data_IF_002383955315
#
_entry.id   IF_002383955315
#
_cell.length_a   1.000
_cell.length_b   1.000
_cell.length_c   1.000
_cell.angle_alpha   90.00
_cell.angle_beta   90.00
_cell.angle_gamma   90.00
#
_symmetry.space_group_name_H-M   'P 1'
#
loop_
_entity.id
_entity.type
_entity.pdbx_description
1 polymer ?
#
# COMPACT_ATOMS: atom_id res chain seq x y z
N UNK A 1 -36.22 1.75 -9.06
CA UNK A 1 -35.51 2.72 -8.48
C UNK A 1 -35.43 1.64 -7.05
N UNK A 2 -34.19 1.40 -6.33
CA UNK A 2 -33.78 1.70 -5.22
C UNK A 2 -32.79 1.82 -5.15
N UNK A 3 -32.19 2.97 -4.34
CA UNK A 3 -31.17 3.75 -4.59
C UNK A 3 -30.76 4.37 -3.18
N UNK A 4 -30.04 3.16 -2.10
CA UNK A 4 -29.92 3.61 -0.95
C UNK A 4 -28.70 3.05 -0.47
N UNK A 5 -27.62 2.97 -1.34
CA UNK A 5 -26.60 3.04 -0.80
C UNK A 5 -25.69 4.49 -0.98
N UNK A 6 -25.61 4.50 0.08
CA UNK A 6 -24.33 5.35 0.82
C UNK A 6 -23.56 6.36 -0.11
N UNK A 7 -24.15 7.71 -0.63
CA UNK A 7 -23.58 8.57 -1.78
C UNK A 7 -21.99 9.00 -1.41
N UNK A 8 -21.23 8.65 -0.03
CA UNK A 8 -20.18 9.16 0.03
C UNK A 8 -19.01 7.94 -0.06
N UNK A 9 -18.65 6.79 -0.15
CA UNK A 9 -17.84 6.03 -0.38
C UNK A 9 -17.88 5.30 -2.07
N UNK A 10 -19.27 5.63 -2.69
CA UNK A 10 -19.13 4.85 -4.06
C UNK A 10 -18.81 6.16 -4.62
N UNK A 11 -18.71 7.78 -4.10
CA UNK A 11 -18.10 8.58 -5.41
C UNK A 11 -16.55 9.00 -4.91
N UNK A 12 -16.12 8.49 -4.16
CA UNK A 12 -14.65 8.30 -3.85
C UNK A 12 -14.06 6.93 -4.27
N UNK A 13 -14.87 5.85 -4.59
CA UNK A 13 -14.51 4.47 -5.84
C UNK A 13 -14.38 4.96 -7.05
N UNK A 14 -15.38 5.88 -7.28
CA UNK A 14 -15.47 6.37 -8.98
C UNK A 14 -14.88 7.01 -9.41
N UNK A 15 -14.68 8.03 -7.88
CA UNK A 15 -13.10 9.35 -8.10
C UNK A 15 -11.93 8.66 -8.71
N UNK A 16 -11.72 7.77 -7.58
CA UNK A 16 -10.22 6.79 -8.11
C UNK A 16 -9.96 6.50 -9.52
N UNK A 17 -11.31 5.79 -9.78
CA UNK A 17 -11.22 5.33 -11.42
C UNK A 17 -11.15 6.34 -12.15
N UNK A 18 -11.76 7.47 -12.13
CA UNK A 18 -11.78 8.12 -13.45
C UNK A 18 -10.96 9.03 -13.53
N UNK A 19 -10.10 9.71 -12.48
CA UNK A 19 -8.97 10.92 -12.56
C UNK A 19 -7.41 10.52 -12.44
N UNK A 20 -6.93 8.75 -13.26
CA UNK A 20 -5.85 8.51 -14.08
C UNK A 20 -5.48 9.99 -14.73
N UNK A 21 -4.77 11.05 -14.31
CA UNK A 21 -3.96 12.06 -14.51
C UNK A 21 -2.68 10.84 -14.11
N UNK A 22 -2.22 10.23 -14.72
CA UNK A 22 -1.05 9.60 -14.52
C UNK A 22 -0.20 9.55 -13.17
N UNK A 23 -1.06 8.94 -12.32
CA UNK A 23 -0.22 8.48 -10.92
C UNK A 23 0.61 9.21 -9.63
N UNK A 24 -0.39 10.34 -9.99
CA UNK A 24 0.18 11.68 -8.72
C UNK A 24 0.35 10.93 -7.10
N UNK A 25 -0.43 10.65 -6.54
CA UNK A 25 -0.86 9.92 -5.13
C UNK A 25 -0.02 8.44 -5.51
N UNK A 26 0.54 7.59 -6.15
CA UNK A 26 1.23 6.43 -5.44
C UNK A 26 2.78 6.63 -6.31
N UNK A 27 2.91 7.91 -7.38
CA UNK A 27 4.32 8.69 -7.67
C UNK A 27 5.03 9.40 -5.88
N UNK A 28 3.97 10.32 -5.22
CA UNK A 28 4.02 10.96 -4.41
C UNK A 28 4.70 10.02 -2.77
N UNK A 29 3.72 8.89 -2.66
CA UNK A 29 3.77 8.01 -1.90
C UNK A 29 5.07 6.89 -1.50
N UNK A 30 5.73 7.07 -3.06
CA UNK A 30 6.68 6.11 -3.57
C UNK A 30 7.95 7.07 -3.36
N UNK A 31 8.06 8.55 -3.84
CA UNK A 31 9.13 9.20 -3.62
C UNK A 31 9.39 9.28 -2.19
N UNK A 32 8.24 9.51 -1.54
CA UNK A 32 8.26 9.82 0.25
C UNK A 32 9.28 9.12 0.66
N UNK A 33 8.33 7.83 0.28
CA UNK A 33 9.32 6.61 0.78
C UNK A 33 10.50 6.30 0.34
N UNK A 34 11.06 6.70 -0.46
CA UNK A 34 12.53 6.54 -0.76
C UNK A 34 13.64 8.15 -0.34
N UNK A 35 12.57 8.99 -0.36
CA UNK A 35 13.67 10.20 0.44
C UNK A 35 13.94 9.83 1.57
N UNK A 36 13.10 9.02 2.38
CA UNK A 36 13.36 8.79 4.06
C UNK A 36 13.72 7.80 4.44
N UNK A 37 14.14 6.66 3.29
CA UNK A 37 14.54 5.21 3.54
C UNK A 37 15.36 4.96 2.59
N UNK A 38 15.76 5.27 1.55
CA UNK A 38 16.94 5.43 1.19
C UNK A 38 17.57 4.07 0.57
N UNK A 39 18.04 3.28 1.71
CA UNK A 39 18.03 2.00 1.60
C UNK A 39 17.44 1.02 1.42
N UNK A 40 16.19 1.49 1.36
CA UNK A 40 14.73 0.32 0.38
C UNK A 40 15.14 -0.05 -0.86
N UNK A 41 15.70 1.24 -1.51
CA UNK A 41 15.78 0.87 -3.11
C UNK A 41 16.63 0.04 -3.36
N UNK A 42 17.77 -0.71 -2.54
CA UNK A 42 18.59 -1.59 -2.58
C UNK A 42 18.24 -2.87 -2.77
N UNK A 43 17.21 -2.68 -2.65
CA UNK A 43 16.15 -3.93 -2.43
C UNK A 43 15.37 -4.04 -4.06
N UNK A 44 15.24 -3.01 -4.88
CA UNK A 44 15.01 -2.99 -5.75
C UNK A 44 15.51 -3.01 -7.34
N UNK A 45 16.47 -4.40 -7.63
CA UNK A 45 17.38 -4.11 -8.45
C UNK A 45 16.95 -3.47 -9.74
N UNK A 46 15.76 -3.71 -10.48
CA UNK A 46 15.91 -2.69 -11.43
C UNK A 46 15.49 -1.40 -11.17
N UNK A 47 15.54 -0.67 -10.31
CA UNK A 47 15.48 0.72 -10.15
C UNK A 47 15.95 1.39 -8.71
N UNK A 48 17.04 0.81 -8.64
CA UNK A 48 18.25 0.86 -7.09
C UNK A 48 18.94 2.15 -7.44
N UNK A 49 18.78 2.17 -8.73
CA UNK A 49 20.22 3.37 -9.65
C UNK A 49 19.20 4.87 -9.46
N UNK A 50 18.20 4.64 -9.37
CA UNK A 50 17.08 6.25 -9.63
C UNK A 50 17.27 6.62 -8.13
N UNK A 51 18.40 7.54 -7.35
CA UNK A 51 17.79 7.86 -6.11
C UNK A 51 17.53 9.31 -6.36
N UNK A 52 17.61 10.43 -7.45
CA UNK A 52 16.79 11.81 -7.34
C UNK A 52 15.28 11.11 -7.29
N UNK A 53 14.37 12.34 -7.20
CA UNK A 53 13.25 12.43 -7.20
C UNK A 53 12.96 12.18 -8.46
N UNK A 54 13.52 13.11 -9.37
CA UNK A 54 13.22 13.50 -11.05
C UNK A 54 13.16 11.87 -11.61
N UNK A 55 14.74 11.39 -11.20
CA UNK A 55 14.20 9.87 -11.95
C UNK A 55 13.45 8.75 -11.58
N UNK A 56 13.08 9.07 -9.85
CA UNK A 56 12.19 8.17 -9.82
C UNK A 56 10.92 8.47 -10.11
N UNK A 57 10.42 9.64 -10.63
CA UNK A 57 8.77 9.88 -10.96
C UNK A 57 8.68 9.50 -12.56
N UNK A 58 9.86 9.56 -13.29
CA UNK A 58 10.11 9.49 -14.58
C UNK A 58 10.34 7.25 -14.89
N UNK A 59 10.51 7.31 -13.50
CA UNK A 59 10.70 5.48 -13.58
C UNK A 59 9.26 4.70 -13.38
N UNK A 60 9.14 3.81 -14.72
CA UNK A 60 7.85 2.90 -15.40
C UNK A 60 8.19 1.83 -14.29
N UNK A 61 9.45 1.23 -14.05
CA UNK A 61 9.38 -0.10 -12.82
C UNK A 61 8.66 0.56 -11.79
N UNK A 62 9.24 1.79 -11.11
CA UNK A 62 8.90 2.12 -9.69
C UNK A 62 7.28 2.26 -9.91
N UNK A 63 6.67 3.05 -10.42
CA UNK A 63 4.99 3.46 -11.07
C UNK A 63 4.40 2.42 -11.02
N UNK A 64 4.83 1.33 -11.79
CA UNK A 64 4.10 0.06 -11.56
C UNK A 64 4.42 -0.94 -10.19
N UNK A 65 5.56 -0.54 -9.40
CA UNK A 65 5.11 -1.15 -8.37
C UNK A 65 4.50 -0.20 -7.22
N UNK A 66 4.65 1.07 -7.34
CA UNK A 66 3.41 2.02 -6.15
C UNK A 66 2.06 1.61 -6.57
N UNK A 67 1.68 1.20 -7.92
CA UNK A 67 -0.01 0.75 -8.87
C UNK A 67 -0.27 -0.21 -7.86
N UNK A 68 0.53 -1.52 -7.99
CA UNK A 68 0.70 -2.55 -7.13
C UNK A 68 0.61 -2.00 -5.35
N UNK A 69 1.24 -1.49 -4.81
CA UNK A 69 0.44 -0.76 -3.59
C UNK A 69 -0.81 -0.48 -3.81
N UNK A 70 -1.19 0.21 -4.43
CA UNK A 70 -1.99 1.35 -3.92
C UNK A 70 -2.95 0.32 -4.64
N UNK A 71 -3.07 -0.86 -5.85
CA UNK A 71 -3.94 -1.64 -5.58
C UNK A 71 -4.17 -2.54 -4.77
N UNK A 72 -3.18 -3.11 -4.04
CA UNK A 72 -3.62 -3.85 -2.72
C UNK A 72 -3.80 -3.07 -1.33
N UNK A 73 -4.15 -1.77 -1.41
CA UNK A 73 -4.82 -0.74 -0.65
C UNK A 73 -5.58 -0.34 -0.71
N UNK A 74 -6.24 -0.25 -2.02
CA UNK A 74 -8.08 0.15 -2.80
C UNK A 74 -8.65 -1.45 -2.05
N UNK A 75 -8.03 -2.25 -2.97
CA UNK A 75 -8.41 -3.85 -2.50
C UNK A 75 -8.88 -4.12 -1.03
N UNK A 76 -7.67 -3.71 -0.39
CA UNK A 76 -7.94 -3.82 0.90
C UNK A 76 -9.01 -2.69 1.92
N UNK A 77 -9.03 -1.52 1.90
CA UNK A 77 -10.06 -0.61 1.96
C UNK A 77 -11.63 -1.39 1.29
N UNK A 78 -11.90 -1.85 -0.04
CA UNK A 78 -12.75 -2.21 -0.20
C UNK A 78 -13.27 -3.81 -0.17
N UNK A 79 -12.07 -4.62 0.97
CA UNK A 79 -12.66 -5.81 1.18
C UNK A 79 -12.78 -5.61 2.86
N UNK A 80 -12.92 -4.42 3.24
CA UNK A 80 -13.26 -4.37 4.76
C UNK A 80 -15.12 -4.58 4.95
N UNK A 81 -15.98 -4.62 3.42
CA UNK A 81 -17.36 -5.32 3.82
C UNK A 81 -17.22 -6.71 3.62
N UNK A 82 -16.21 -7.33 3.28
CA UNK A 82 -15.95 -8.93 3.35
C UNK A 82 -14.74 -9.25 3.90
N UNK A 83 -14.76 -8.95 5.30
CA UNK A 83 -13.41 -9.61 5.81
C UNK A 83 -12.32 -10.82 5.98
N UNK A 84 -13.31 -12.00 5.28
CA UNK A 84 -12.57 -13.41 4.83
C UNK A 84 -11.56 -13.27 3.78
N UNK A 85 -12.12 -12.27 2.41
CA UNK A 85 -11.72 -12.40 1.44
C UNK A 85 -10.71 -11.34 1.57
N UNK A 86 -10.58 -10.24 2.20
CA UNK A 86 -9.80 -8.99 2.44
C UNK A 86 -8.08 -9.99 3.30
N UNK A 87 -8.77 -11.01 4.45
CA UNK A 87 -8.21 -11.52 5.36
C UNK A 87 -6.74 -12.33 4.32
N UNK A 88 -7.27 -13.14 3.68
CA UNK A 88 -6.66 -14.18 2.52
C UNK A 88 -5.64 -13.46 1.31
N UNK A 89 -6.52 -12.53 0.88
CA UNK A 89 -5.19 -11.61 -0.16
C UNK A 89 -4.34 -11.02 0.53
N UNK A 90 -4.72 -10.19 1.31
CA UNK A 90 -3.46 -9.17 2.18
C UNK A 90 -2.66 -10.43 3.19
N UNK A 91 -2.90 -11.73 3.28
CA UNK A 91 -1.88 -12.45 3.99
C UNK A 91 -1.03 -12.75 2.68
N UNK A 92 -1.51 -13.20 1.56
CA UNK A 92 -1.05 -13.91 0.32
C UNK A 92 0.55 -12.79 -0.20
N UNK A 93 -0.13 -11.12 0.09
CA UNK A 93 0.75 -10.63 -0.15
C UNK A 93 1.89 -10.41 0.68
N UNK A 94 1.68 -10.32 1.91
CA UNK A 94 2.40 -10.34 2.97
C UNK A 94 2.94 -11.35 2.68
N UNK A 95 2.59 -13.01 2.51
CA UNK A 95 3.70 -14.04 2.20
C UNK A 95 4.75 -13.72 1.46
N UNK A 96 4.25 -13.27 0.20
CA UNK A 96 4.92 -13.14 -1.17
C UNK A 96 6.30 -12.25 -0.45
N UNK A 97 6.29 -11.28 0.05
CA UNK A 97 7.72 -10.59 0.14
C UNK A 97 8.77 -11.40 0.82
N UNK A 98 8.43 -12.39 1.40
CA UNK A 98 9.40 -13.28 2.04
C UNK A 98 10.16 -13.87 1.28
N UNK A 99 9.84 -13.62 -0.20
CA UNK A 99 10.80 -13.84 -1.39
C UNK A 99 11.37 -12.89 -1.92
N UNK A 100 11.71 -12.25 -1.29
CA UNK A 100 12.61 -10.87 -1.61
C UNK A 100 14.13 -11.03 -0.60
N UNK A 101 14.54 -11.21 -1.44
CA UNK A 101 16.06 -11.21 0.09
C UNK A 101 16.43 -9.97 0.45
N UNK A 102 16.33 -10.61 1.58
CA UNK A 102 16.87 -9.23 3.01
C UNK A 102 15.61 -8.62 2.94
N UNK A 103 14.47 -8.75 2.84
CA UNK A 103 13.27 -7.83 3.16
C UNK A 103 13.29 -7.88 4.73
N UNK A 104 12.69 -7.01 5.38
CA UNK A 104 12.75 -7.04 7.03
C UNK A 104 11.01 -6.71 7.10
N UNK A 105 10.53 -7.40 8.06
CA UNK A 105 9.21 -7.49 8.56
C UNK A 105 8.46 -6.19 9.00
N UNK A 106 9.58 -5.34 9.84
CA UNK A 106 9.46 -3.51 9.83
C UNK A 106 9.27 -2.90 8.85
N UNK A 107 10.11 -3.39 7.28
CA UNK A 107 9.60 -2.12 6.48
C UNK A 107 8.11 -1.86 5.95
N UNK A 108 7.41 -3.07 5.90
CA UNK A 108 5.94 -2.25 5.61
C UNK A 108 5.68 -1.57 6.61
N UNK A 109 5.55 -1.13 7.63
CA UNK A 109 5.53 0.05 8.24
C UNK A 109 5.86 1.14 7.88
N UNK A 110 6.76 1.14 6.95
CA UNK A 110 7.92 2.72 6.31
C UNK A 110 6.76 3.38 5.23
N UNK A 111 5.76 2.42 5.16
CA UNK A 111 4.23 3.05 3.75
C UNK A 111 3.23 3.59 4.74
N UNK A 112 3.35 3.87 6.22
CA UNK A 112 2.28 4.62 6.71
C UNK A 112 2.50 6.06 6.64
N UNK A 113 3.60 6.74 6.76
CA UNK A 113 3.64 8.10 6.63
C UNK A 113 3.50 8.28 5.39
N UNK A 114 4.69 7.97 4.15
CA UNK A 114 4.08 8.08 2.62
C UNK A 114 2.66 8.19 2.48
N UNK A 115 1.69 7.34 2.70
CA UNK A 115 0.60 7.09 2.63
C UNK A 115 -0.62 8.30 3.32
N UNK A 116 -0.43 8.73 3.91
CA UNK A 116 -1.22 9.24 4.98
C UNK A 116 -0.64 10.74 4.14
N UNK A 117 0.53 10.95 4.33
CA UNK A 117 0.64 12.23 3.18
C UNK A 117 0.32 12.37 1.83
N UNK A 118 0.39 11.30 1.18
CA UNK A 118 -0.18 10.68 -0.45
C UNK A 118 -1.75 11.48 0.05
N UNK A 119 -2.42 10.80 0.87
CA UNK A 119 -3.97 11.00 1.40
C UNK A 119 -4.14 12.16 1.43
N UNK A 120 -3.42 13.05 2.71
CA UNK A 120 -3.70 14.65 2.60
C UNK A 120 -3.08 15.22 1.64
N UNK A 121 -2.73 15.36 0.64
CA UNK A 121 -1.95 15.98 -0.55
C UNK A 121 -3.18 15.69 -1.68
N UNK A 122 -3.86 14.80 -1.46
CA UNK A 122 -5.18 14.37 -2.70
C UNK A 122 -6.20 15.19 -2.01
N UNK A 123 -6.52 14.74 -0.93
CA UNK A 123 -7.94 15.13 -0.64
C UNK A 123 -7.82 17.03 0.16
N UNK A 124 -7.03 17.78 0.21
CA UNK A 124 -6.60 18.99 -0.01
C UNK A 124 -7.45 19.52 1.75
N UNK A 125 -8.20 20.28 1.75
CA UNK A 125 -9.31 20.78 2.15
C UNK A 125 -9.89 19.98 2.80
N UNK A 126 -10.28 18.52 2.49
CA UNK A 126 -10.90 17.66 2.54
C UNK A 126 -10.74 16.84 3.87
N UNK A 127 -9.05 17.06 3.49
CA UNK A 127 -8.93 16.49 4.81
C UNK A 127 -8.60 16.86 6.33
N UNK A 128 -9.88 16.30 6.84
CA UNK A 128 -10.05 16.92 7.92
C UNK A 128 -9.26 15.84 9.12
N UNK A 129 -9.32 16.12 11.14
CA UNK A 129 -8.67 15.41 11.55
C UNK A 129 -9.40 14.22 11.75
N UNK A 130 -11.24 13.76 11.50
CA UNK A 130 -11.46 12.87 11.60
C UNK A 130 -11.27 12.04 10.34
N UNK A 131 -10.95 12.60 9.09
CA UNK A 131 -10.50 11.91 8.17
C UNK A 131 -9.24 11.52 7.99
N UNK A 132 -8.07 12.25 8.61
CA UNK A 132 -7.22 11.69 9.08
C UNK A 132 -6.88 10.04 10.17
N UNK A 133 -8.63 10.43 10.81
CA UNK A 133 -8.19 9.42 11.87
C UNK A 133 -8.53 7.50 11.20
N UNK A 134 -9.52 8.35 10.61
CA UNK A 134 -10.14 6.99 9.70
C UNK A 134 -9.13 6.71 8.69
N UNK A 135 -7.94 7.29 8.28
CA UNK A 135 -7.18 6.41 7.24
C UNK A 135 -5.78 6.32 7.65
N UNK A 136 -5.60 7.09 9.10
CA UNK A 136 -4.26 5.84 10.73
C UNK A 136 -5.10 4.71 11.04
N UNK A 137 -6.05 4.67 11.08
CA UNK A 137 -6.81 3.08 11.41
C UNK A 137 -6.69 2.50 10.68
N UNK A 138 -7.19 2.62 9.60
CA UNK A 138 -7.48 1.62 8.11
C UNK A 138 -5.95 1.14 7.65
N UNK A 139 -5.03 2.03 7.48
CA UNK A 139 -3.86 1.40 7.06
C UNK A 139 -3.06 1.15 8.08
N UNK A 140 -3.02 1.22 9.35
CA UNK A 140 -2.09 0.47 10.70
C UNK A 140 -2.94 -1.18 10.26
N UNK A 141 -4.42 -1.39 9.80
CA UNK A 141 -5.18 -2.17 10.14
C UNK A 141 -3.97 -3.19 8.85
N UNK A 142 -4.32 -2.60 7.67
CA UNK A 142 -3.50 -3.40 6.56
C UNK A 142 -2.53 -3.96 6.66
N UNK A 143 -1.32 -2.92 7.47
CA UNK A 143 -0.27 -3.19 7.11
C UNK A 143 -0.09 -4.24 8.56
N UNK A 144 -0.47 -4.39 9.48
CA UNK A 144 -0.66 -5.36 10.61
C UNK A 144 -0.79 -6.64 9.97
N UNK A 145 -2.15 -6.92 8.81
CA UNK A 145 -2.72 -8.02 8.35
C UNK A 145 -1.14 -8.36 6.98
N UNK A 146 -0.42 -7.39 6.61
CA UNK A 146 0.39 -7.61 5.73
C UNK A 146 1.31 -8.59 6.72
N UNK A 147 1.89 -7.87 8.12
CA UNK A 147 2.73 -8.44 8.77
C UNK A 147 2.72 -9.54 9.50
N UNK A 148 1.11 -10.13 9.62
CA UNK A 148 0.27 -10.96 9.71
C UNK A 148 1.00 -12.33 9.20
N UNK A 149 0.76 -12.45 7.49
CA UNK A 149 0.69 -12.82 6.84
C UNK A 149 2.39 -13.31 6.22
N UNK A 150 2.90 -12.24 6.50
CA UNK A 150 4.65 -12.55 6.36
C UNK A 150 5.12 -13.51 7.25
N UNK A 151 4.45 -13.35 8.21
CA UNK A 151 4.92 -14.30 9.78
C UNK A 151 4.14 -15.45 9.56
N UNK A 152 2.92 -15.92 9.43
CA UNK A 152 2.45 -17.13 8.66
C UNK A 152 2.65 -18.11 7.83
N UNK A 153 3.25 -17.56 6.87
CA UNK A 153 4.30 -18.11 5.78
C UNK A 153 5.82 -18.49 6.72
N UNK A 154 6.16 -17.69 7.63
CA UNK A 154 7.57 -18.74 7.75
C UNK A 154 7.18 -19.45 8.67
N UNK A 155 6.38 -20.01 9.71
CA UNK A 155 5.88 -20.84 10.55
C UNK A 155 5.60 -22.02 10.17
N UNK A 156 4.49 -21.47 8.80
CA UNK A 156 4.03 -23.07 7.71
C UNK A 156 5.48 -23.57 7.08
N UNK A 157 6.01 -23.04 6.82
CA UNK A 157 8.01 -23.19 6.07
C UNK A 157 8.39 -23.84 6.94
N UNK A 158 8.58 -23.65 8.38
CA UNK A 158 9.31 -24.21 9.53
C UNK A 158 8.80 -25.63 9.87
N UNK A 159 7.56 -25.57 9.92
CA UNK A 159 6.91 -26.82 10.18
C UNK A 159 7.05 -27.84 9.09
N UNK A 160 7.12 -27.55 7.91
CA UNK A 160 7.07 -28.07 6.39
C UNK A 160 8.71 -28.34 6.08
N UNK A 161 9.99 -28.34 7.03
CA UNK A 161 11.11 -28.72 6.81
C UNK A 161 11.13 -29.75 7.58
N UNK A 162 10.84 -29.85 8.63
CA UNK A 162 10.52 -30.35 10.57
C UNK A 162 10.11 -32.27 9.82
N UNK A 163 9.08 -32.51 9.01
CA UNK A 163 8.66 -33.55 8.73
C UNK A 163 9.27 -34.15 7.50
#
# INVERSE_FOLDING_TARGET
MDNDKCPSLWRIANWWTSHAVENIMANTQACRLFEENQDLLNMFEKFRQYRTKEEQINSMELAEHANNVMNTLDEGIKGLDDLDNFFEYIHQVGASHRRIPGFKVEYFWKIETPFLAAVEATLGDRYTPNVENIYKITIKFILQTLVDGYEKSAKAGANAIST
#
